data_IF_965840818934
#
_entry.id   IF_965840818934
#
_cell.length_a   1.000
_cell.length_b   1.000
_cell.length_c   1.000
_cell.angle_alpha   90.00
_cell.angle_beta   90.00
_cell.angle_gamma   90.00
#
_symmetry.space_group_name_H-M   'P 1'
#
loop_
_entity.id
_entity.type
_entity.pdbx_description
1 polymer ?
#
# COMPACT_ATOMS: atom_id res chain seq x y z
N UNK A 1 27.66 3.65 19.13
CA UNK A 1 27.48 3.85 18.26
C UNK A 1 26.90 4.69 18.09
N UNK A 2 27.07 5.64 17.49
CA UNK A 2 26.49 6.54 17.28
C UNK A 2 25.94 6.32 16.28
N UNK A 3 25.43 7.13 15.48
CA UNK A 3 24.97 6.37 14.45
C UNK A 3 23.71 7.36 14.52
N UNK A 4 23.08 7.28 13.61
CA UNK A 4 21.32 7.85 13.31
C UNK A 4 21.02 7.46 14.75
N UNK A 5 19.81 7.88 14.80
CA UNK A 5 19.08 7.79 16.14
C UNK A 5 17.74 6.80 15.17
N UNK A 6 17.25 6.14 16.63
CA UNK A 6 16.70 5.25 16.01
C UNK A 6 14.87 5.94 15.21
N UNK A 7 14.94 7.03 15.86
CA UNK A 7 13.94 7.63 14.91
C UNK A 7 13.64 8.14 13.84
N UNK A 8 14.94 8.66 13.55
CA UNK A 8 15.25 8.96 12.15
C UNK A 8 15.38 8.04 11.17
N UNK A 9 16.00 6.65 11.57
CA UNK A 9 15.45 5.56 10.97
C UNK A 9 14.59 4.72 10.61
N UNK A 10 13.21 4.72 11.60
CA UNK A 10 11.87 4.25 11.80
C UNK A 10 11.01 5.23 10.66
N UNK A 11 11.62 6.55 10.82
CA UNK A 11 10.69 7.46 9.88
C UNK A 11 11.14 7.29 8.26
N UNK A 12 12.42 6.79 7.96
CA UNK A 12 12.93 6.58 6.67
C UNK A 12 12.12 5.02 6.07
N UNK A 13 11.97 4.22 6.95
CA UNK A 13 11.70 2.58 6.85
C UNK A 13 9.92 3.33 6.60
N UNK A 14 9.76 3.99 7.32
CA UNK A 14 7.97 4.03 7.04
C UNK A 14 7.54 4.91 5.84
N UNK A 15 8.36 5.90 5.74
CA UNK A 15 8.18 6.03 4.21
C UNK A 15 8.40 5.50 2.88
N UNK A 16 9.26 4.56 3.07
CA UNK A 16 9.79 3.88 1.52
C UNK A 16 8.39 2.35 1.70
N UNK A 17 8.12 2.44 2.86
CA UNK A 17 6.87 1.53 3.13
C UNK A 17 5.47 1.37 2.43
N UNK A 18 5.07 3.50 2.75
CA UNK A 18 3.94 3.78 2.36
C UNK A 18 4.03 3.94 0.41
N UNK A 19 5.19 4.34 0.41
CA UNK A 19 5.56 4.81 -1.09
C UNK A 19 5.48 2.57 -1.62
N UNK A 20 5.95 2.21 -1.07
CA UNK A 20 5.75 0.49 -1.45
C UNK A 20 4.30 0.46 -1.73
N UNK A 21 3.40 -0.14 -1.07
CA UNK A 21 1.99 -0.03 -1.03
C UNK A 21 1.48 0.85 -1.79
N UNK A 22 1.81 1.95 -1.73
CA UNK A 22 1.18 2.91 -2.88
C UNK A 22 1.63 2.15 -4.41
N UNK A 23 2.62 2.17 -4.96
CA UNK A 23 3.11 1.49 -6.08
C UNK A 23 2.40 0.16 -6.14
N UNK A 24 2.61 -0.69 -5.07
CA UNK A 24 1.96 -2.02 -5.50
C UNK A 24 0.45 -2.18 -5.43
N UNK A 25 -0.32 -1.19 -4.98
CA UNK A 25 -1.78 -0.95 -5.06
C UNK A 25 -2.23 -0.12 -6.15
N UNK A 26 -1.89 0.60 -7.02
CA UNK A 26 -1.79 1.07 -8.16
C UNK A 26 -1.62 0.17 -8.82
N UNK A 27 -0.67 -0.50 -9.05
CA UNK A 27 -0.43 -2.12 -9.66
C UNK A 27 -1.73 -2.61 -10.00
N UNK A 28 -1.94 -3.19 -9.05
CA UNK A 28 -2.75 -4.55 -8.43
C UNK A 28 -3.94 -3.69 -8.83
N UNK A 29 -4.46 -2.93 -8.86
CA UNK A 29 -5.52 -2.00 -8.99
C UNK A 29 -6.06 -1.84 -10.41
N UNK A 30 -5.17 -2.00 -11.08
CA UNK A 30 -4.76 -1.31 -12.64
C UNK A 30 -4.89 -2.55 -13.27
N UNK A 31 -4.06 -3.67 -12.69
CA UNK A 31 -4.12 -4.35 -13.37
C UNK A 31 -5.15 -5.29 -13.67
N UNK A 32 -6.55 -5.14 -12.39
CA UNK A 32 -7.96 -5.97 -12.46
C UNK A 32 -9.07 -4.92 -13.02
N UNK A 33 -8.61 -3.55 -13.37
CA UNK A 33 -9.57 -3.05 -14.20
C UNK A 33 -10.32 -2.35 -13.71
N UNK A 34 -9.73 -2.05 -12.07
CA UNK A 34 -11.09 -1.21 -11.29
C UNK A 34 -10.63 0.25 -11.16
N UNK A 35 -11.87 0.71 -11.08
CA UNK A 35 -11.36 2.48 -10.97
C UNK A 35 -11.01 2.68 -9.61
N UNK A 36 -10.29 3.69 -8.45
CA UNK A 36 -10.47 3.73 -7.08
C UNK A 36 -11.63 3.47 -6.61
N UNK A 37 -12.95 4.33 -7.37
CA UNK A 37 -13.84 4.19 -6.62
C UNK A 37 -14.75 3.20 -6.89
N UNK A 38 -14.16 2.05 -7.57
CA UNK A 38 -14.86 0.74 -7.45
C UNK A 38 -14.09 0.02 -6.51
N UNK A 39 -13.00 0.01 -6.44
CA UNK A 39 -12.04 -1.01 -5.64
C UNK A 39 -12.68 -0.35 -3.54
N UNK A 40 -13.15 0.92 -3.30
CA UNK A 40 -13.30 1.72 -2.38
C UNK A 40 -14.76 0.83 -2.18
N UNK A 41 -15.31 1.17 -3.53
CA UNK A 41 -16.75 0.37 -2.88
C UNK A 41 -17.30 -1.09 -2.49
N UNK A 42 -16.06 -2.43 -3.08
CA UNK A 42 -15.72 -3.61 -2.93
C UNK A 42 -15.16 -3.50 -1.50
N UNK A 43 -14.01 -2.89 -1.07
CA UNK A 43 -13.39 -2.88 0.12
C UNK A 43 -14.32 -2.76 1.31
N UNK A 44 -15.14 -1.71 1.27
CA UNK A 44 -15.84 -1.21 2.10
C UNK A 44 -15.25 -0.34 2.70
N UNK A 45 -14.62 0.68 2.05
CA UNK A 45 -13.53 1.72 2.32
C UNK A 45 -14.20 2.91 1.37
N UNK A 46 -13.73 4.36 2.07
CA UNK A 46 -13.79 5.44 1.34
C UNK A 46 -13.16 5.74 -0.28
N UNK A 47 -13.50 6.55 -0.78
CA UNK A 47 -12.35 6.19 -2.24
C UNK A 47 -11.13 7.34 -1.63
N UNK A 48 -11.65 8.67 -0.88
CA UNK A 48 -10.47 9.11 -0.38
C UNK A 48 -9.11 8.51 0.17
N UNK A 49 -9.53 7.41 0.97
CA UNK A 49 -8.44 6.49 1.45
C UNK A 49 -7.80 5.43 0.59
N UNK A 50 -8.42 5.25 -0.81
CA UNK A 50 -7.76 4.87 -1.40
C UNK A 50 -6.50 5.56 -2.33
N UNK A 51 -7.12 6.61 -2.58
CA UNK A 51 -6.57 8.15 -3.10
C UNK A 51 -5.37 8.33 -2.67
N UNK A 52 -5.57 8.42 -0.96
CA UNK A 52 -4.42 8.69 -0.31
C UNK A 52 -2.81 7.72 -0.16
N UNK A 53 -4.06 6.56 0.43
CA UNK A 53 -2.63 5.03 0.05
C UNK A 53 -2.08 5.55 -1.34
N UNK A 54 -2.48 5.72 -2.29
CA UNK A 54 -1.78 5.76 -3.72
C UNK A 54 -0.86 6.82 -3.86
N UNK A 55 -1.43 7.84 -3.19
CA UNK A 55 -0.10 8.98 -3.09
C UNK A 55 1.12 9.25 -2.44
N UNK A 56 0.84 7.93 -1.39
CA UNK A 56 1.72 7.70 -0.74
C UNK A 56 2.53 8.51 0.62
N UNK A 57 1.42 9.61 0.84
CA UNK A 57 0.98 9.56 2.01
C UNK A 57 0.41 9.49 3.49
N UNK A 58 -0.29 8.04 2.89
CA UNK A 58 -0.53 7.74 4.30
C UNK A 58 -0.33 6.25 4.44
N UNK A 59 -0.39 5.95 5.64
CA UNK A 59 0.16 4.57 5.91
C UNK A 59 -1.17 3.45 6.45
N UNK A 60 -1.47 2.63 5.21
CA UNK A 60 -2.97 1.91 5.58
C UNK A 60 -2.72 1.00 6.96
N UNK A 61 -4.16 0.89 7.96
CA UNK A 61 -4.29 0.09 9.05
C UNK A 61 -3.70 -1.61 8.23
N UNK A 62 -3.61 -2.45 8.96
CA UNK A 62 -3.92 -4.01 8.22
C UNK A 62 -5.45 -4.14 8.04
N UNK A 63 -6.26 -3.87 8.77
CA UNK A 63 -7.25 -4.03 8.46
C UNK A 63 -7.95 -3.77 6.90
N UNK A 64 -7.43 -2.53 6.78
CA UNK A 64 -7.87 -1.66 5.32
C UNK A 64 -6.57 -2.68 4.18
N UNK A 65 -5.56 -3.11 5.04
CA UNK A 65 -4.58 -3.99 4.07
C UNK A 65 -5.38 -4.89 3.76
N UNK A 66 -5.76 -5.55 4.34
CA UNK A 66 -6.48 -7.02 4.51
C UNK A 66 -7.93 -6.91 3.41
N UNK A 67 -8.50 -5.80 3.73
CA UNK A 67 -9.72 -5.70 2.83
C UNK A 67 -9.42 -5.76 1.09
N UNK A 68 -8.06 -4.77 1.50
CA UNK A 68 -7.59 -4.64 -0.25
C UNK A 68 -7.37 -6.23 -0.88
N UNK A 69 -6.21 -6.74 -0.14
CA UNK A 69 -5.91 -7.86 -0.77
C UNK A 69 -7.08 -9.12 -1.22
N UNK A 70 -7.80 -8.92 -0.55
CA UNK A 70 -9.38 -10.23 -0.28
C UNK A 70 -9.72 -9.21 -1.73
N UNK A 71 -9.95 -7.83 -2.05
CA UNK A 71 -10.77 -7.75 -3.31
C UNK A 71 -10.22 -7.82 -4.38
N UNK A 72 -8.40 -7.66 -4.32
CA UNK A 72 -7.71 -7.75 -5.24
C UNK A 72 -6.97 -9.04 -5.62
N UNK A 73 -7.55 -9.82 -4.77
CA UNK A 73 -7.30 -11.81 -4.79
C UNK A 73 -5.69 -11.83 -4.98
N UNK A 74 -4.95 -10.97 -4.23
CA UNK A 74 -3.81 -10.61 -4.02
C UNK A 74 -3.52 -11.41 -2.56
N UNK A 75 -2.19 -11.60 -2.43
CA UNK A 75 -1.28 -11.90 0.01
C UNK A 75 -1.57 -10.03 0.11
N UNK A 76 -1.74 -10.56 1.42
CA UNK A 76 -1.61 -9.14 1.85
C UNK A 76 0.20 -8.93 1.73
N UNK A 77 1.35 -9.92 1.27
CA UNK A 77 2.72 -9.29 1.05
C UNK A 77 2.93 -8.59 -0.21
N UNK A 78 1.95 -9.00 -1.10
CA UNK A 78 1.54 -8.68 -2.36
C UNK A 78 1.25 -6.78 -2.66
N UNK A 79 0.97 -6.12 -1.38
CA UNK A 79 0.81 -5.31 -1.01
C UNK A 79 1.83 -4.14 -0.39
N UNK A 80 2.81 -5.23 0.56
CA UNK A 80 3.42 -4.56 1.38
C UNK A 80 4.88 -4.59 1.28
N UNK A 81 5.59 -5.59 0.26
CA UNK A 81 6.83 -5.66 -0.37
C UNK A 81 7.08 -4.88 -2.03
N UNK A 82 7.96 -4.70 -2.06
CA UNK A 82 7.97 -4.20 -3.21
C UNK A 82 8.11 -5.86 -4.35
N UNK A 83 7.87 -5.32 -5.59
CA UNK A 83 8.01 -6.36 -6.34
C UNK A 83 9.73 -6.49 -6.74
N UNK A 84 9.88 -7.92 -6.88
CA UNK A 84 11.19 -8.38 -6.97
C UNK A 84 11.12 -8.24 -8.49
N UNK A 85 12.51 -7.96 -8.64
CA UNK A 85 12.88 -8.45 -10.32
C UNK A 85 13.50 -9.22 -10.62
N UNK A 86 12.87 -10.28 -11.74
CA UNK A 86 13.34 -11.31 -12.14
C UNK A 86 14.39 -11.32 -12.63
N UNK A 87 15.54 -12.22 -13.03
CA UNK A 87 16.54 -12.16 -13.13
C UNK A 87 16.65 -13.27 -13.97
#
# INVERSE_FOLDING_TARGET
MKGKSLTAQLKKASSASASTVADRLVTLRSERGFSQARLAELAGVDRKTINRIENGHFSPSLDTLTRLSVVLKCRLSDLVEAKRTKR
#
